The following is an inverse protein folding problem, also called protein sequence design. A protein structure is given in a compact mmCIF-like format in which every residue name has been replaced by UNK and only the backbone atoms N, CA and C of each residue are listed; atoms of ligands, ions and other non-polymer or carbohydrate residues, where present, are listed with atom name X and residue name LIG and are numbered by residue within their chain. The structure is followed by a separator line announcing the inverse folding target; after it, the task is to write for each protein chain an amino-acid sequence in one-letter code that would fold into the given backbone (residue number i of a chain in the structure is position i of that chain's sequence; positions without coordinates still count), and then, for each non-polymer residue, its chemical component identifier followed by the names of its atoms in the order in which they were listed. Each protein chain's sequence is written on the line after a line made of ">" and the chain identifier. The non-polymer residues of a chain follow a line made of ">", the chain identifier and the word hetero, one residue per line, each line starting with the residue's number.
data_IF_102279558684
#
_entry.id   IF_102279558684
#
_cell.length_a   1.000
_cell.length_b   1.000
_cell.length_c   1.000
_cell.angle_alpha   90.00
_cell.angle_beta   90.00
_cell.angle_gamma   90.00
#
_symmetry.space_group_name_H-M   'P 1'
#
loop_
_entity.id
_entity.type
_entity.pdbx_description
1 polymer ?
#
# COMPACT_ATOMS: atom_id res chain seq x y z
N UNK A 1 -25.21 2.67 -48.00
CA UNK A 1 -25.11 3.52 -47.59
C UNK A 1 -24.68 4.26 -46.38
N UNK A 2 -23.79 5.23 -46.03
CA UNK A 2 -22.22 5.52 -45.06
C UNK A 2 -22.60 5.94 -43.79
N UNK A 3 -21.69 5.84 -42.94
CA UNK A 3 -21.08 6.15 -42.39
C UNK A 3 -21.37 7.06 -41.17
N UNK A 4 -21.03 6.62 -39.47
CA UNK A 4 -20.36 7.06 -38.72
C UNK A 4 -20.65 7.60 -37.39
N UNK A 5 -19.43 7.85 -36.43
CA UNK A 5 -19.65 8.39 -35.28
C UNK A 5 -19.76 6.93 -34.20
N UNK A 6 -18.90 6.41 -32.82
CA UNK A 6 -17.04 6.90 -32.87
C UNK A 6 -17.47 7.39 -31.60
N UNK A 7 -17.21 6.52 -30.28
CA UNK A 7 -16.62 6.56 -29.20
C UNK A 7 -15.21 5.75 -29.11
N UNK A 8 -14.28 6.47 -29.56
CA UNK A 8 -12.24 6.19 -28.95
C UNK A 8 -12.70 6.22 -27.38
N UNK A 9 -12.19 5.41 -27.10
CA UNK A 9 -12.29 5.48 -25.60
C UNK A 9 -10.53 5.59 -24.92
N UNK A 10 -10.46 6.82 -25.27
CA UNK A 10 -8.63 6.88 -25.26
C UNK A 10 -8.03 6.29 -24.01
N UNK A 11 -7.54 5.08 -24.25
CA UNK A 11 -6.52 4.36 -23.89
C UNK A 11 -5.09 5.01 -23.56
N UNK A 12 -5.27 6.45 -22.96
CA UNK A 12 -3.42 6.78 -22.67
C UNK A 12 -3.36 6.49 -21.34
N UNK A 13 -2.01 5.78 -21.74
CA UNK A 13 -0.73 5.01 -20.71
C UNK A 13 -0.12 3.69 -20.66
N UNK A 14 -1.00 2.96 -21.52
CA UNK A 14 0.00 1.03 -21.19
C UNK A 14 -0.33 0.90 -22.88
N UNK A 15 -0.29 1.63 -23.51
CA UNK A 15 0.25 1.05 -25.08
C UNK A 15 1.36 -0.20 -25.54
N UNK A 16 2.46 -0.23 -24.60
CA UNK A 16 3.51 -1.63 -24.90
C UNK A 16 2.73 -2.91 -24.17
N UNK A 17 1.97 -2.88 -23.15
CA UNK A 17 1.51 -4.23 -23.31
C UNK A 17 0.47 -4.96 -24.13
N UNK A 18 0.01 -4.12 -25.18
CA UNK A 18 -0.71 -5.05 -25.73
C UNK A 18 -0.06 -6.30 -26.55
N UNK A 19 1.59 -5.55 -26.61
CA UNK A 19 2.20 -6.62 -27.67
C UNK A 19 2.43 -7.94 -26.83
N UNK A 20 2.84 -7.64 -26.01
CA UNK A 20 3.10 -8.83 -24.57
C UNK A 20 2.20 -9.59 -24.65
N UNK A 21 0.79 -8.82 -24.59
CA UNK A 21 -0.67 -10.11 -24.28
C UNK A 21 -0.42 -10.98 -25.98
N UNK A 22 -0.30 -10.42 -26.55
CA UNK A 22 -0.28 -11.26 -28.07
C UNK A 22 0.88 -12.40 -27.76
N UNK A 23 2.19 -11.97 -27.63
CA UNK A 23 3.59 -13.36 -27.18
C UNK A 23 3.55 -13.76 -25.98
N UNK A 24 2.45 -13.75 -24.82
CA UNK A 24 2.01 -14.58 -23.91
C UNK A 24 1.36 -15.59 -24.72
N UNK A 25 1.16 -15.56 -24.98
CA UNK A 25 -0.58 -16.90 -25.75
C UNK A 25 0.63 -17.48 -26.09
N UNK A 26 1.97 -17.46 -27.17
CA UNK A 26 2.38 -18.44 -28.19
C UNK A 26 3.25 -19.30 -26.85
N UNK A 27 4.27 -18.83 -25.58
CA UNK A 27 4.43 -20.03 -24.46
C UNK A 27 3.75 -20.56 -23.99
N UNK A 28 2.45 -20.11 -23.96
CA UNK A 28 1.46 -20.57 -22.85
C UNK A 28 0.37 -21.92 -23.90
N UNK A 29 0.74 -21.56 -24.67
CA UNK A 29 0.35 -22.90 -26.25
C UNK A 29 1.16 -23.86 -25.61
N UNK A 30 2.59 -23.61 -26.23
CA UNK A 30 3.54 -24.65 -25.74
C UNK A 30 3.73 -25.63 -24.53
N UNK A 31 3.50 -24.84 -23.61
CA UNK A 31 3.58 -25.27 -21.71
C UNK A 31 1.89 -25.83 -22.26
N UNK A 32 0.87 -25.70 -22.92
CA UNK A 32 0.15 -26.66 -23.06
C UNK A 32 0.18 -27.78 -23.97
N UNK A 33 1.11 -27.78 -24.81
CA UNK A 33 1.74 -28.50 -25.40
C UNK A 33 2.22 -29.61 -24.63
N UNK A 34 3.29 -29.18 -23.83
CA UNK A 34 3.76 -30.25 -23.13
C UNK A 34 3.34 -31.30 -22.28
N UNK A 35 2.24 -30.53 -21.95
CA UNK A 35 1.21 -31.04 -21.25
C UNK A 35 -0.19 -32.22 -21.85
N UNK A 36 -0.01 -31.79 -23.13
CA UNK A 36 -1.14 -32.64 -24.06
C UNK A 36 -0.15 -33.69 -24.95
N UNK A 37 1.11 -33.42 -25.16
CA UNK A 37 2.10 -34.07 -25.61
C UNK A 37 1.96 -35.64 -24.84
N UNK A 38 1.78 -35.64 -23.42
CA UNK A 38 2.14 -37.05 -22.66
C UNK A 38 0.80 -37.88 -22.38
N UNK A 39 0.08 -37.79 -23.30
CA UNK A 39 -0.83 -38.57 -23.47
C UNK A 39 -2.10 -38.39 -24.90
N UNK A 40 -1.35 -39.86 -25.71
CA UNK A 40 -2.11 -39.60 -27.01
C UNK A 40 -3.00 -38.42 -27.97
N UNK A 41 -2.04 -38.69 -29.27
CA UNK A 41 -2.58 -38.73 -30.36
C UNK A 41 -2.92 -37.25 -31.38
N UNK A 42 -2.42 -37.11 -32.43
CA UNK A 42 -2.35 -36.33 -33.52
C UNK A 42 -3.55 -35.47 -33.63
N UNK A 43 -3.94 -34.66 -33.73
CA UNK A 43 -4.14 -33.85 -35.37
C UNK A 43 -3.92 -31.93 -35.29
N UNK A 44 -3.49 -31.34 -36.13
CA UNK A 44 -4.04 -30.43 -36.65
C UNK A 44 -2.80 -30.08 -38.01
N UNK A 45 -3.50 -29.60 -39.09
CA UNK A 45 -3.00 -29.14 -40.42
C UNK A 45 -2.63 -30.14 -41.56
N UNK A 46 -3.59 -30.74 -42.02
CA UNK A 46 -3.01 -31.15 -43.45
C UNK A 46 -3.23 -29.62 -44.20
N UNK A 47 -2.05 -29.42 -45.16
CA UNK A 47 -1.72 -29.67 -47.00
C UNK A 47 -0.49 -29.39 -46.47
N UNK A 48 0.75 -29.91 -47.18
CA UNK A 48 1.17 -30.37 -48.31
C UNK A 48 1.63 -31.34 -48.49
N UNK A 49 1.42 -32.23 -49.82
CA UNK A 49 1.89 -33.36 -49.94
C UNK A 49 3.29 -34.16 -50.07
N UNK A 50 3.89 -34.51 -49.00
CA UNK A 50 5.11 -35.41 -48.87
C UNK A 50 4.82 -36.64 -48.75
N UNK A 51 4.96 -37.41 -49.80
CA UNK A 51 5.28 -39.20 -49.61
C UNK A 51 5.92 -39.78 -48.91
N UNK A 52 5.98 -40.91 -48.69
CA UNK A 52 6.92 -41.20 -47.52
C UNK A 52 8.19 -41.14 -46.86
N UNK A 53 7.79 -42.07 -45.73
CA UNK A 53 8.58 -42.68 -44.70
C UNK A 53 9.33 -41.19 -43.53
N UNK A 54 9.56 -40.57 -43.57
CA UNK A 54 10.78 -39.40 -43.19
C UNK A 54 9.99 -38.15 -42.69
N UNK A 55 8.46 -38.07 -43.18
CA UNK A 55 7.70 -37.42 -42.36
C UNK A 55 7.41 -36.70 -41.18
N UNK A 56 7.43 -38.25 -40.28
CA UNK A 56 6.89 -38.17 -38.89
C UNK A 56 8.57 -37.62 -38.10
N UNK A 57 9.37 -37.37 -38.45
CA UNK A 57 11.27 -37.00 -37.86
C UNK A 57 11.08 -36.04 -38.42
N UNK A 58 10.94 -35.08 -39.67
CA UNK A 58 11.14 -34.05 -40.18
C UNK A 58 10.02 -33.09 -39.13
N UNK A 59 8.70 -33.60 -39.32
CA UNK A 59 7.83 -32.83 -38.13
C UNK A 59 8.22 -33.16 -37.03
N UNK A 60 9.08 -33.71 -36.20
CA UNK A 60 9.12 -33.49 -34.80
C UNK A 60 10.14 -32.65 -34.87
N UNK A 61 11.15 -32.58 -35.71
CA UNK A 61 12.63 -31.47 -35.57
C UNK A 61 11.52 -30.32 -35.48
N UNK A 62 11.22 -30.12 -36.25
CA UNK A 62 10.07 -28.62 -37.23
C UNK A 62 9.49 -28.05 -35.67
N UNK A 63 8.32 -29.32 -35.34
CA UNK A 63 8.33 -28.84 -33.63
C UNK A 63 8.46 -28.35 -32.38
N UNK A 64 9.82 -29.38 -32.28
CA UNK A 64 10.96 -28.61 -31.24
C UNK A 64 11.92 -27.39 -31.92
N UNK A 65 11.84 -26.79 -32.99
CA UNK A 65 12.45 -25.96 -33.58
C UNK A 65 11.68 -24.77 -33.61
N UNK A 66 10.15 -25.52 -33.86
CA UNK A 66 9.43 -23.83 -33.32
C UNK A 66 8.87 -23.67 -31.87
N UNK A 67 9.37 -24.95 -31.34
CA UNK A 67 8.83 -24.26 -29.43
C UNK A 67 10.61 -23.71 -29.36
N UNK A 68 11.55 -24.04 -29.47
CA UNK A 68 12.58 -23.52 -29.14
C UNK A 68 12.57 -22.17 -29.86
N UNK A 69 11.92 -21.95 -30.34
CA UNK A 69 11.75 -20.33 -31.15
C UNK A 69 10.85 -19.70 -30.37
N UNK A 70 9.92 -20.40 -30.23
CA UNK A 70 9.25 -19.49 -28.74
C UNK A 70 9.44 -19.39 -28.06
N UNK A 71 10.11 -19.94 -27.55
CA UNK A 71 11.01 -20.29 -25.63
C UNK A 71 11.98 -19.12 -25.46
N UNK A 72 12.38 -18.95 -26.46
CA UNK A 72 13.42 -17.95 -27.10
C UNK A 72 12.76 -16.50 -27.04
N UNK A 73 11.97 -16.32 -27.74
CA UNK A 73 11.30 -15.02 -27.87
C UNK A 73 10.38 -15.11 -26.55
N UNK A 74 9.46 -15.62 -26.15
CA UNK A 74 9.07 -15.29 -24.72
C UNK A 74 10.03 -14.93 -23.50
N UNK A 75 11.41 -15.33 -23.82
CA UNK A 75 12.25 -15.17 -22.60
C UNK A 75 12.90 -13.67 -22.91
N UNK A 76 13.17 -13.43 -24.03
CA UNK A 76 13.58 -12.47 -24.30
C UNK A 76 12.69 -11.20 -23.64
N UNK A 77 11.68 -11.61 -24.17
CA UNK A 77 10.33 -10.42 -24.26
C UNK A 77 10.09 -10.10 -22.48
N UNK A 78 10.39 -11.48 -22.24
CA UNK A 78 9.65 -11.45 -20.67
C UNK A 78 10.60 -10.58 -19.69
N UNK A 79 11.87 -11.17 -20.34
CA UNK A 79 13.15 -10.47 -19.70
C UNK A 79 13.54 -9.18 -19.86
N UNK A 80 13.07 -8.76 -20.59
CA UNK A 80 13.10 -7.44 -21.55
C UNK A 80 12.23 -6.37 -20.59
N UNK A 81 11.68 -6.76 -19.82
CA UNK A 81 10.45 -5.87 -19.22
C UNK A 81 11.01 -5.29 -18.29
N UNK A 82 11.67 -4.27 -18.14
CA UNK A 82 11.49 -3.52 -16.45
C UNK A 82 10.36 -3.54 -15.24
N UNK A 83 10.03 -4.58 -15.75
CA UNK A 83 9.09 -4.52 -14.11
C UNK A 83 9.29 -6.15 -13.87
N UNK A 84 9.40 -6.23 -12.46
CA UNK A 84 9.61 -7.61 -11.84
C UNK A 84 7.90 -7.99 -12.34
N UNK A 85 7.86 -9.70 -12.79
CA UNK A 85 6.68 -10.25 -13.19
C UNK A 85 6.89 -11.90 -12.41
N UNK A 86 6.06 -11.91 -12.02
CA UNK A 86 5.68 -13.29 -11.38
C UNK A 86 4.22 -14.35 -12.16
N UNK A 87 4.62 -14.99 -12.50
CA UNK A 87 3.65 -16.38 -13.34
C UNK A 87 3.26 -16.90 -12.33
N UNK A 88 2.01 -17.43 -11.76
CA UNK A 88 1.55 -18.75 -10.90
C UNK A 88 0.22 -19.24 -11.54
N UNK A 89 0.08 -20.37 -10.92
CA UNK A 89 -0.61 -21.50 -11.19
C UNK A 89 -2.03 -20.91 -10.74
N UNK A 90 -3.27 -21.20 -10.53
CA UNK A 90 -4.59 -20.99 -9.79
C UNK A 90 -4.26 -20.81 -8.12
N UNK A 91 -3.66 -21.97 -7.79
CA UNK A 91 -2.86 -22.07 -6.43
C UNK A 91 -2.12 -21.16 -5.84
N UNK A 92 -1.46 -20.62 -6.97
CA UNK A 92 -0.69 -19.42 -6.10
C UNK A 92 0.93 -19.74 -6.55
N UNK A 93 0.91 -21.58 -7.04
CA UNK A 93 2.55 -22.14 -7.07
C UNK A 93 3.37 -21.08 -8.36
N UNK A 94 5.01 -20.58 -7.41
CA UNK A 94 5.25 -19.86 -8.90
C UNK A 94 5.52 -20.98 -10.19
N UNK A 95 5.61 -20.77 -11.55
CA UNK A 95 5.63 -21.08 -12.34
C UNK A 95 6.68 -20.76 -12.95
N UNK A 96 7.26 -19.29 -13.08
CA UNK A 96 7.69 -18.51 -14.07
C UNK A 96 8.18 -17.34 -13.08
N UNK A 97 9.40 -16.48 -13.39
CA UNK A 97 9.52 -15.42 -13.27
C UNK A 97 10.58 -14.69 -13.75
N UNK A 98 10.65 -13.26 -14.10
CA UNK A 98 11.48 -12.66 -14.92
C UNK A 98 12.94 -11.97 -13.91
N UNK A 99 13.77 -11.84 -14.82
CA UNK A 99 15.20 -11.35 -14.45
C UNK A 99 14.54 -10.19 -13.27
N UNK A 100 13.93 -9.15 -13.47
CA UNK A 100 14.30 -8.24 -12.46
C UNK A 100 13.21 -9.16 -11.01
N UNK A 101 12.48 -9.49 -11.52
CA UNK A 101 11.19 -10.66 -10.17
C UNK A 101 12.26 -11.42 -9.48
N UNK A 102 13.04 -11.93 -10.10
CA UNK A 102 14.48 -12.68 -9.60
C UNK A 102 15.38 -12.12 -8.49
N UNK A 103 15.75 -10.71 -9.37
CA UNK A 103 16.29 -9.33 -8.99
C UNK A 103 15.35 -8.69 -7.73
N UNK A 104 14.48 -8.57 -7.87
CA UNK A 104 13.78 -8.05 -6.59
C UNK A 104 13.67 -8.30 -4.86
N UNK A 105 14.00 -9.82 -5.36
CA UNK A 105 13.73 -10.68 -3.87
C UNK A 105 14.91 -11.23 -3.84
N UNK A 106 16.00 -10.76 -4.30
CA UNK A 106 17.47 -11.42 -4.19
C UNK A 106 17.48 -12.78 -4.70
N UNK A 107 16.64 -14.01 -5.38
CA UNK A 107 17.18 -14.83 -5.49
C UNK A 107 16.89 -15.18 -7.14
N UNK A 108 17.79 -16.36 -7.10
CA UNK A 108 18.16 -16.46 -9.00
C UNK A 108 16.62 -17.15 -9.09
N UNK A 109 16.74 -17.26 -10.68
CA UNK A 109 15.77 -17.90 -11.46
C UNK A 109 15.44 -19.24 -10.43
N UNK A 110 16.49 -20.38 -10.44
CA UNK A 110 16.39 -21.52 -10.70
C UNK A 110 15.50 -21.82 -8.91
N UNK A 111 16.10 -20.84 -8.37
CA UNK A 111 15.17 -20.63 -7.08
C UNK A 111 13.93 -20.13 -6.91
N UNK A 112 13.93 -19.08 -7.79
CA UNK A 112 12.12 -18.80 -7.52
C UNK A 112 11.08 -19.55 -7.71
N UNK A 113 11.16 -21.14 -8.92
CA UNK A 113 10.89 -21.75 -9.56
C UNK A 113 10.60 -23.17 -7.96
N UNK A 114 11.10 -23.08 -7.26
CA UNK A 114 11.14 -23.90 -5.81
C UNK A 114 10.49 -23.08 -4.73
N UNK A 115 10.00 -21.77 -5.08
CA UNK A 115 9.77 -21.01 -4.06
C UNK A 115 8.11 -21.07 -4.16
N UNK A 116 7.59 -20.89 -3.21
CA UNK A 116 5.87 -20.22 -3.10
C UNK A 116 5.61 -18.91 -2.95
N UNK A 117 4.58 -18.49 -3.11
CA UNK A 117 4.15 -16.52 -3.11
C UNK A 117 4.44 -16.87 -1.31
N UNK A 118 4.27 -17.65 -0.69
CA UNK A 118 3.82 -17.86 0.80
C UNK A 118 4.91 -17.65 1.63
N UNK A 119 6.80 -18.16 0.50
CA UNK A 119 7.63 -18.15 1.60
C UNK A 119 8.02 -17.01 1.63
N UNK A 120 7.50 -15.85 0.09
CA UNK A 120 8.37 -14.68 -0.24
C UNK A 120 7.24 -13.67 0.77
N UNK A 121 6.64 -13.91 1.38
CA UNK A 121 5.33 -13.24 1.92
C UNK A 121 5.43 -13.15 3.90
N UNK A 122 5.29 -11.98 3.66
CA UNK A 122 5.45 -11.32 5.52
C UNK A 122 4.40 -12.42 6.33
N UNK A 123 4.61 -13.42 7.64
CA UNK A 123 3.60 -14.33 8.28
C UNK A 123 2.21 -13.95 8.38
N UNK A 124 2.02 -12.17 8.41
CA UNK A 124 0.60 -11.83 8.09
C UNK A 124 0.21 -11.96 7.03
N UNK A 125 1.21 -11.38 5.75
CA UNK A 125 0.06 -11.34 4.23
C UNK A 125 0.18 -12.91 3.72
N UNK A 126 0.92 -13.90 4.57
CA UNK A 126 1.02 -15.33 4.04
C UNK A 126 -0.33 -16.05 4.68
N UNK A 127 -1.21 -15.09 5.43
CA UNK A 127 -2.24 -15.73 6.22
C UNK A 127 -3.43 -15.21 4.97
N UNK A 128 -3.36 -14.45 4.48
CA UNK A 128 -4.35 -13.78 3.38
C UNK A 128 -4.30 -14.20 1.96
N UNK A 129 -3.37 -14.58 2.02
CA UNK A 129 -3.38 -15.09 0.44
C UNK A 129 -4.14 -16.26 -0.35
N UNK A 130 -4.73 -16.73 0.45
CA UNK A 130 -5.99 -17.30 -0.09
C UNK A 130 -7.10 -16.78 -0.45
N UNK A 131 -7.48 -15.98 0.30
CA UNK A 131 -8.78 -14.81 -0.33
C UNK A 131 -8.09 -13.88 -1.22
N UNK A 132 -7.12 -13.86 -1.04
CA UNK A 132 -6.45 -12.67 -2.39
C UNK A 132 -6.82 -13.72 -3.64
N UNK A 133 -6.33 -14.61 -3.49
CA UNK A 133 -6.36 -15.82 -4.56
C UNK A 133 -7.79 -15.88 -4.73
N UNK A 134 -8.90 -16.59 -3.71
CA UNK A 134 -10.24 -16.16 -4.18
C UNK A 134 -10.98 -15.02 -5.20
N UNK A 135 -10.42 -13.58 -4.32
CA UNK A 135 -10.67 -12.64 -5.35
C UNK A 135 -9.83 -12.08 -6.68
N UNK A 136 -9.33 -12.97 -6.49
CA UNK A 136 -8.58 -12.70 -8.30
C UNK A 136 -9.72 -14.02 -9.24
N UNK A 137 -10.17 -15.06 -8.66
CA UNK A 137 -10.87 -15.76 -9.37
C UNK A 137 -12.13 -15.61 -9.44
N UNK A 138 -12.56 -14.31 -8.67
CA UNK A 138 -13.99 -13.80 -8.47
C UNK A 138 -14.00 -12.54 -9.60
N UNK A 139 -13.00 -11.46 -9.19
CA UNK A 139 -13.01 -10.49 -10.40
C UNK A 139 -11.84 -10.51 -11.49
N UNK A 140 -11.46 -11.52 -11.90
CA UNK A 140 -10.50 -11.70 -12.80
C UNK A 140 -8.83 -11.28 -12.80
N UNK A 141 -9.35 -10.05 -11.85
CA UNK A 141 -7.84 -9.33 -11.28
C UNK A 141 -7.95 -8.40 -10.14
N UNK A 142 -7.14 -8.53 -9.29
CA UNK A 142 -7.07 -8.36 -8.19
C UNK A 142 -5.68 -6.98 -7.67
N UNK A 143 -5.90 -5.61 -7.25
CA UNK A 143 -4.97 -4.78 -6.94
C UNK A 143 -4.18 -4.58 -5.38
N UNK A 144 -3.57 -4.69 -5.20
CA UNK A 144 -3.23 -4.81 -3.43
C UNK A 144 -1.78 -4.77 -2.78
N UNK A 145 -1.76 -4.24 -1.86
CA UNK A 145 -0.13 -3.82 -1.47
C UNK A 145 0.24 -4.89 0.01
N UNK A 146 1.95 -5.62 -0.29
CA UNK A 146 2.02 -6.13 0.42
C UNK A 146 3.08 -5.88 0.69
N UNK A 147 4.02 -7.46 1.93
CA UNK A 147 5.28 -6.95 2.03
C UNK A 147 6.03 -8.24 1.95
N UNK A 148 6.61 -8.08 1.13
CA UNK A 148 7.46 -9.24 0.67
C UNK A 148 9.04 -9.41 1.55
N UNK A 149 9.76 -10.93 1.77
CA UNK A 149 10.26 -10.96 2.28
C UNK A 149 11.80 -11.42 0.98
N UNK A 150 13.06 -10.36 1.61
CA UNK A 150 14.06 -11.24 0.64
C UNK A 150 14.38 -12.09 0.69
N UNK A 151 15.88 -12.56 0.24
CA UNK A 151 16.63 -14.00 0.55
C UNK A 151 17.44 -13.33 1.48
N UNK A 152 17.64 -11.82 1.53
CA UNK A 152 18.95 -11.73 3.18
C UNK A 152 17.88 -11.33 4.21
N UNK A 153 16.18 -11.42 4.24
CA UNK A 153 15.52 -11.44 5.41
C UNK A 153 14.88 -10.13 5.17
N UNK A 154 15.49 -9.27 5.08
CA UNK A 154 14.94 -7.37 4.58
C UNK A 154 13.74 -7.76 3.97
N UNK A 155 12.98 -6.83 4.33
CA UNK A 155 11.64 -6.88 3.91
C UNK A 155 11.65 -5.47 2.92
N UNK A 156 10.95 -5.41 1.95
CA UNK A 156 10.09 -4.71 1.08
C UNK A 156 8.33 -4.14 0.78
N UNK A 157 8.45 -2.87 0.79
CA UNK A 157 7.05 -2.80 0.73
C UNK A 157 6.24 -2.43 -0.59
N UNK A 158 5.79 -3.61 -1.29
CA UNK A 158 5.42 -3.57 -2.73
C UNK A 158 3.61 -3.64 -3.12
N UNK A 159 3.50 -2.80 -4.59
CA UNK A 159 1.87 -3.09 -5.10
C UNK A 159 2.20 -4.16 -5.82
N UNK A 160 1.22 -5.09 -5.62
CA UNK A 160 1.20 -5.80 -6.73
C UNK A 160 -0.47 -5.48 -7.69
N UNK A 161 -0.72 -6.09 -8.69
CA UNK A 161 -1.38 -5.85 -9.61
C UNK A 161 -1.23 -7.47 -10.43
N UNK A 162 -2.28 -8.26 -10.20
CA UNK A 162 -2.97 -9.17 -10.32
C UNK A 162 -4.11 -9.66 -11.36
N UNK A 163 -3.75 -10.14 -12.71
CA UNK A 163 -4.78 -10.61 -12.79
C UNK A 163 -4.56 -12.45 -13.90
N UNK A 164 -5.73 -13.25 -13.15
CA UNK A 164 -6.08 -14.36 -14.04
C UNK A 164 -6.24 -14.35 -15.50
N UNK A 165 -5.31 -15.08 -16.12
CA UNK A 165 -5.31 -15.47 -17.69
C UNK A 165 -5.54 -16.93 -17.49
N UNK A 166 -6.34 -17.24 -19.01
CA UNK A 166 -6.44 -18.63 -19.18
C UNK A 166 -6.03 -18.57 -20.69
N UNK A 167 -4.82 -20.08 -20.81
CA UNK A 167 -3.97 -20.34 -21.74
C UNK A 167 -4.47 -21.90 -22.02
N UNK A 168 -5.39 -22.20 -22.98
CA UNK A 168 -5.03 -23.74 -23.41
C UNK A 168 -6.16 -24.07 -22.05
N UNK A 169 -6.66 -23.52 -22.05
CA UNK A 169 -8.01 -23.62 -20.76
C UNK A 169 -8.08 -24.30 -19.27
N UNK A 170 -6.37 -23.86 -18.86
CA UNK A 170 -5.76 -24.00 -17.85
C UNK A 170 -5.45 -22.40 -17.58
N UNK A 171 -5.68 -22.06 -16.33
CA UNK A 171 -5.71 -20.89 -15.31
C UNK A 171 -4.54 -20.69 -14.75
N UNK A 172 -3.76 -19.20 -14.92
CA UNK A 172 -2.76 -18.82 -14.73
C UNK A 172 -3.17 -17.60 -13.85
N UNK A 173 -2.22 -17.34 -12.89
CA UNK A 173 -2.40 -15.77 -12.54
C UNK A 173 -1.02 -14.62 -13.09
N UNK A 174 -1.15 -13.68 -13.45
CA UNK A 174 0.05 -13.02 -13.83
C UNK A 174 -0.11 -11.90 -13.10
N UNK A 175 1.18 -11.54 -12.21
CA UNK A 175 1.38 -10.78 -11.25
C UNK A 175 2.85 -9.85 -11.42
N UNK A 176 2.01 -8.48 -11.36
CA UNK A 176 2.96 -7.33 -11.67
C UNK A 176 3.38 -6.78 -10.48
N UNK A 177 4.54 -6.43 -10.22
CA UNK A 177 5.11 -5.65 -8.80
C UNK A 177 5.73 -4.84 -9.31
N UNK A 178 5.27 -4.05 -8.45
CA UNK A 178 5.55 -2.52 -8.16
C UNK A 178 6.65 -1.98 -6.58
N UNK A 179 8.00 -2.22 -7.00
CA UNK A 179 8.49 -1.50 -5.79
C UNK A 179 8.17 -0.55 -4.99
N UNK A 180 7.52 -0.17 -3.49
CA UNK A 180 6.66 1.44 -2.92
C UNK A 180 7.81 1.85 -1.84
N UNK A 181 8.68 0.85 -1.28
CA UNK A 181 9.17 0.90 0.16
C UNK A 181 10.21 2.41 0.00
N UNK A 182 10.67 3.01 -1.51
CA UNK A 182 11.19 4.54 -1.34
C UNK A 182 10.26 5.06 -0.88
N UNK A 183 9.18 5.09 -2.24
CA UNK A 183 8.03 5.98 -1.91
C UNK A 183 7.53 6.04 -0.74
N UNK A 184 6.97 5.06 0.22
CA UNK A 184 6.61 4.84 1.57
C UNK A 184 7.56 5.27 2.69
N UNK A 185 9.09 5.36 1.80
CA UNK A 185 9.84 6.23 3.43
C UNK A 185 9.97 7.33 3.19
N UNK A 186 9.71 7.89 1.93
CA UNK A 186 9.72 9.51 1.95
C UNK A 186 8.13 9.86 2.12
N UNK A 187 7.37 8.99 1.83
CA UNK A 187 5.81 9.72 2.02
C UNK A 187 5.46 9.20 3.52
N UNK A 188 6.51 8.83 4.35
CA UNK A 188 6.07 8.64 5.87
C UNK A 188 6.92 9.16 6.98
N UNK A 189 8.27 9.84 6.07
CA UNK A 189 9.15 10.90 6.66
C UNK A 189 8.55 12.17 6.62
N UNK A 190 7.56 12.76 5.09
CA UNK A 190 7.09 13.82 5.46
C UNK A 190 6.09 13.80 6.07
N UNK A 191 4.63 12.61 6.22
CA UNK A 191 4.01 12.41 6.68
C UNK A 191 4.56 12.34 8.68
N UNK A 192 5.39 11.90 9.11
CA UNK A 192 5.92 12.34 10.54
C UNK A 192 6.61 13.80 11.05
N UNK A 193 6.64 14.30 9.52
CA UNK A 193 6.67 15.73 9.67
C UNK A 193 5.81 17.02 9.62
N UNK A 194 4.86 16.26 9.02
CA UNK A 194 2.81 16.93 9.76
C UNK A 194 2.34 16.46 10.32
N UNK A 195 2.61 15.14 11.04
CA UNK A 195 2.08 14.46 12.19
C UNK A 195 2.35 15.07 13.28
N UNK A 196 1.29 14.96 14.41
CA UNK A 196 0.92 15.35 15.72
C UNK A 196 0.96 14.16 16.12
N UNK A 197 0.85 13.42 15.60
CA UNK A 197 0.87 11.38 16.40
C UNK A 197 1.50 10.61 15.71
N UNK A 198 1.99 9.70 16.36
CA UNK A 198 2.98 8.16 16.01
C UNK A 198 1.66 7.19 15.24
N UNK A 199 1.10 7.89 14.21
CA UNK A 199 0.43 6.72 13.49
C UNK A 199 1.01 6.84 11.96
N UNK A 200 1.04 5.20 11.98
CA UNK A 200 1.54 4.23 10.75
C UNK A 200 0.51 4.10 9.78
N UNK A 201 0.55 3.74 8.48
CA UNK A 201 -0.06 3.15 7.71
C UNK A 201 -0.61 1.80 7.85
N UNK A 202 -1.78 1.31 7.63
CA UNK A 202 -1.93 -0.20 7.80
C UNK A 202 -2.11 -0.36 9.33
N UNK A 203 -1.96 0.29 10.13
CA UNK A 203 -2.20 -0.42 11.62
C UNK A 203 -3.75 0.53 12.25
N UNK A 204 -4.09 -0.12 13.22
CA UNK A 204 -5.37 0.01 13.48
C UNK A 204 -5.17 0.76 15.08
N UNK A 205 -5.37 2.07 15.22
CA UNK A 205 -5.07 2.43 16.85
C UNK A 205 -6.83 2.32 17.64
N UNK A 206 -6.13 2.66 18.67
CA UNK A 206 -7.19 2.50 19.69
C UNK A 206 -7.38 4.12 20.48
N UNK A 207 -8.31 4.92 20.54
CA UNK A 207 -8.73 5.64 21.94
C UNK A 207 -9.82 5.17 23.12
N UNK A 208 -9.44 5.54 23.97
CA UNK A 208 -9.97 5.22 25.02
C UNK A 208 -11.27 6.12 25.64
N UNK A 209 -11.87 5.91 26.68
CA UNK A 209 -12.60 7.06 27.73
C UNK A 209 -11.73 7.91 27.10
N UNK A 210 -12.81 9.20 27.06
CA UNK A 210 -11.71 10.68 27.03
C UNK A 210 -10.72 10.51 26.22
N UNK A 211 -10.50 9.77 24.89
CA UNK A 211 -9.54 10.09 24.12
C UNK A 211 -10.17 10.54 22.97
N UNK A 212 -11.42 10.82 22.62
CA UNK A 212 -12.20 10.87 21.54
C UNK A 212 -12.01 12.17 20.96
N UNK A 213 -11.73 13.18 21.22
CA UNK A 213 -11.28 14.51 20.90
C UNK A 213 -10.06 14.33 19.95
N UNK A 214 -8.91 13.70 21.23
CA UNK A 214 -7.61 13.12 20.71
C UNK A 214 -8.09 12.43 18.99
N UNK A 215 -8.55 11.26 19.40
CA UNK A 215 -9.38 10.20 17.74
C UNK A 215 -9.44 11.56 16.81
N UNK A 216 -10.50 12.83 16.97
CA UNK A 216 -10.72 13.56 15.72
C UNK A 216 -9.63 14.01 15.51
N UNK A 217 -9.02 14.94 16.34
CA UNK A 217 -7.56 15.47 16.45
C UNK A 217 -6.58 14.83 15.10
N UNK A 218 -6.30 13.60 15.29
CA UNK A 218 -5.50 12.37 14.87
C UNK A 218 -6.35 12.28 13.66
N UNK A 219 -7.31 11.78 13.39
CA UNK A 219 -8.19 12.05 12.41
C UNK A 219 -8.20 13.14 11.16
N UNK A 220 -8.28 14.55 10.98
CA UNK A 220 -8.25 15.73 11.22
C UNK A 220 -6.44 15.75 10.70
N UNK A 221 -5.53 15.51 10.96
CA UNK A 221 -4.24 15.71 11.05
C UNK A 221 -3.68 14.35 9.57
N UNK A 222 -4.37 13.26 9.83
CA UNK A 222 -4.15 12.49 8.72
C UNK A 222 -4.84 13.20 7.58
N UNK A 223 -5.76 13.98 7.23
CA UNK A 223 -6.88 14.62 6.27
C UNK A 223 -5.85 15.68 5.63
N UNK A 224 -5.28 16.43 6.79
CA UNK A 224 -4.49 17.48 5.77
C UNK A 224 -3.04 16.86 5.19
N UNK A 225 -2.65 15.84 5.49
CA UNK A 225 -1.70 14.50 4.91
C UNK A 225 -2.18 13.95 3.96
N UNK A 226 -3.29 14.11 3.20
CA UNK A 226 -4.23 13.85 2.08
C UNK A 226 -4.95 12.47 1.85
N UNK A 227 -5.32 12.18 3.19
CA UNK A 227 -5.45 10.72 3.19
C UNK A 227 -7.44 10.94 3.48
N UNK A 228 -7.85 10.20 2.59
CA UNK A 228 -9.26 10.12 2.34
C UNK A 228 -9.86 9.48 3.68
N UNK A 229 -10.35 10.66 4.39
CA UNK A 229 -11.95 10.55 5.77
C UNK A 229 -12.91 9.63 5.57
N UNK A 230 -13.36 8.39 6.17
CA UNK A 230 -14.79 8.69 6.35
C UNK A 230 -14.53 8.18 7.91
N UNK A 231 -16.11 8.59 9.17
CA UNK A 231 -16.55 8.54 9.86
C UNK A 231 -17.40 7.50 9.59
N UNK A 232 -17.48 6.58 10.92
CA UNK A 232 -18.81 5.61 10.97
C UNK A 232 -18.98 5.93 12.62
N UNK A 233 -20.15 6.38 13.08
CA UNK A 233 -21.08 6.66 14.45
C UNK A 233 -22.43 6.64 14.37
N UNK A 234 -22.94 6.35 15.57
CA UNK A 234 -23.74 6.42 16.34
C UNK A 234 -24.27 7.81 15.69
N UNK A 235 -23.80 8.81 16.49
CA UNK A 235 -23.92 10.27 16.93
C UNK A 235 -24.39 11.11 15.30
N UNK A 236 -24.75 12.10 15.78
CA UNK A 236 -25.33 12.66 14.19
C UNK A 236 -24.14 13.14 13.53
N UNK A 237 -23.87 13.51 12.16
CA UNK A 237 -23.00 13.97 11.24
C UNK A 237 -22.22 15.21 11.61
N UNK A 238 -23.72 16.78 11.91
CA UNK A 238 -23.16 17.63 12.82
C UNK A 238 -22.14 18.02 13.46
N UNK A 239 -22.21 17.05 14.22
CA UNK A 239 -21.05 16.79 16.03
C UNK A 239 -19.45 16.93 15.01
N UNK A 240 -19.47 15.78 14.10
CA UNK A 240 -18.02 15.83 13.36
C UNK A 240 -17.77 17.13 12.49
N UNK A 241 -18.63 17.52 12.03
CA UNK A 241 -18.72 18.82 10.69
C UNK A 241 -18.56 19.86 11.69
N UNK A 242 -19.00 20.01 12.80
CA UNK A 242 -18.19 20.92 13.52
C UNK A 242 -17.17 21.38 14.05
N UNK A 243 -16.08 20.16 14.40
CA UNK A 243 -14.78 19.68 14.60
C UNK A 243 -13.72 19.47 13.28
N UNK A 244 -14.07 18.76 12.25
CA UNK A 244 -13.46 18.57 11.25
C UNK A 244 -13.17 19.72 10.22
N UNK A 245 -12.75 20.19 9.89
CA UNK A 245 -13.34 21.07 9.00
C UNK A 245 -12.28 20.81 7.52
N UNK A 246 -12.50 19.61 7.12
CA UNK A 246 -12.04 19.08 6.09
C UNK A 246 -13.55 18.29 5.08
N UNK A 247 -12.92 17.82 4.23
CA UNK A 247 -13.57 16.81 3.82
C UNK A 247 -13.83 15.39 4.00
N UNK A 248 -14.97 14.87 3.96
CA UNK A 248 -14.84 13.34 4.57
C UNK A 248 -16.35 12.37 4.44
N UNK A 249 -16.21 11.05 4.22
CA UNK A 249 -17.77 10.80 3.78
C UNK A 249 -18.11 10.28 5.39
N UNK A 250 -19.56 10.34 5.65
CA UNK A 250 -19.74 9.79 7.02
C UNK A 250 -21.05 8.65 6.47
N UNK A 251 -21.46 7.59 7.67
CA UNK A 251 -22.21 6.80 7.78
C UNK A 251 -22.31 6.34 8.99
N UNK A 252 -24.18 6.71 8.66
CA UNK A 252 -24.60 6.69 10.60
C UNK A 252 -24.93 5.28 10.71
N UNK A 253 -24.49 4.58 11.75
CA UNK A 253 -25.10 3.78 12.46
C UNK A 253 -26.80 3.87 13.39
N UNK A 254 -27.24 2.60 13.18
CA UNK A 254 -28.55 3.00 13.66
C UNK A 254 -29.08 1.36 13.77
N UNK A 255 -29.85 1.49 14.63
CA UNK A 255 -30.74 0.26 15.55
C UNK A 255 -32.16 0.26 14.25
N UNK A 256 -32.32 1.48 14.12
CA UNK A 256 -33.78 1.53 13.58
C UNK A 256 -33.22 1.18 11.76
N UNK A 257 -33.95 0.67 11.05
CA UNK A 257 -33.96 0.28 9.56
C UNK A 257 -34.12 1.43 8.84
N UNK A 258 -33.61 2.54 8.90
CA UNK A 258 -33.91 4.03 8.26
C UNK A 258 -32.81 4.46 6.80
N UNK A 259 -33.47 4.93 5.89
CA UNK A 259 -32.52 4.22 4.03
C UNK A 259 -31.28 5.37 4.93
N UNK A 260 -30.31 4.71 4.31
CA UNK A 260 -29.01 5.76 4.06
C UNK A 260 -27.96 4.94 5.15
N UNK A 261 -28.70 4.33 6.34
CA UNK A 261 -27.99 4.28 7.64
C UNK A 261 -27.16 2.62 7.41
N UNK A 262 -26.24 2.38 8.01
CA UNK A 262 -25.63 0.91 8.21
C UNK A 262 -26.41 0.10 9.55
N UNK A 263 -26.82 -0.93 9.54
CA UNK A 263 -27.17 -1.70 11.07
C UNK A 263 -25.84 -2.01 11.95
N UNK A 264 -26.05 -1.72 13.37
CA UNK A 264 -24.89 -1.98 14.35
C UNK A 264 -24.96 -3.87 14.07
N UNK A 265 -24.01 -4.09 13.00
CA UNK A 265 -23.64 -5.31 12.82
C UNK A 265 -21.96 -5.04 12.15
N UNK A 266 -20.88 -5.95 12.23
CA UNK A 266 -19.59 -5.45 11.46
C UNK A 266 -19.62 -6.27 10.77
N UNK A 267 -20.75 -7.06 9.74
CA UNK A 267 -20.46 -7.37 8.43
C UNK A 267 -21.06 -6.61 7.95
N UNK A 268 -22.34 -6.12 8.33
CA UNK A 268 -22.83 -4.82 7.32
C UNK A 268 -21.75 -3.09 7.11
N UNK A 269 -20.88 -3.14 8.30
CA UNK A 269 -19.42 -1.99 8.42
C UNK A 269 -18.40 -2.72 7.67
N UNK A 270 -18.30 -3.83 7.74
CA UNK A 270 -17.21 -4.59 6.41
C UNK A 270 -17.41 -4.74 5.05
N UNK A 271 -19.13 -4.81 4.67
CA UNK A 271 -19.39 -4.16 3.68
C UNK A 271 -19.31 -2.60 2.94
N UNK A 272 -19.30 -1.79 3.99
CA UNK A 272 -19.60 -0.69 3.95
C UNK A 272 -18.04 -0.02 3.64
N UNK A 273 -17.15 -0.50 4.52
CA UNK A 273 -15.63 0.01 4.43
C UNK A 273 -15.08 -0.94 3.04
N UNK A 274 -15.70 -1.64 2.38
CA UNK A 274 -15.40 -2.89 1.27
C UNK A 274 -14.27 -1.60 0.00
N UNK A 275 -15.55 -0.72 0.12
CA UNK A 275 -15.49 -0.04 -1.14
C UNK A 275 -14.82 0.99 -1.13
N UNK A 276 -13.90 1.50 -0.19
CA UNK A 276 -13.23 2.58 0.48
C UNK A 276 -11.90 2.63 -0.66
N UNK A 277 -11.25 4.06 -0.92
CA UNK A 277 -9.99 3.97 -1.43
C UNK A 277 -9.14 3.72 -1.18
N UNK A 278 -7.86 3.59 -1.02
CA UNK A 278 -6.57 3.75 -0.84
C UNK A 278 -5.88 5.42 -0.09
N UNK A 279 -5.32 5.08 0.90
CA UNK A 279 -4.81 6.13 1.77
C UNK A 279 -5.84 6.73 2.33
N UNK A 280 -6.39 6.37 3.17
CA UNK A 280 -7.99 6.27 3.55
C UNK A 280 -7.74 6.28 4.95
N UNK A 281 -8.08 7.24 5.82
CA UNK A 281 -8.31 7.18 7.24
C UNK A 281 -9.90 7.28 7.96
N UNK A 282 -10.09 5.62 8.72
CA UNK A 282 -11.66 5.56 8.67
C UNK A 282 -11.31 5.56 10.52
N UNK A 283 -12.34 6.47 11.19
CA UNK A 283 -12.94 6.79 12.27
C UNK A 283 -13.91 5.91 12.29
N UNK A 284 -13.90 4.61 13.13
CA UNK A 284 -15.53 4.00 13.87
C UNK A 284 -15.33 4.55 15.81
N UNK A 285 -16.51 5.31 15.58
CA UNK A 285 -16.78 5.75 16.89
C UNK A 285 -18.12 5.55 17.85
N UNK A 286 -18.00 5.41 18.80
CA UNK A 286 -18.79 4.57 19.72
C UNK A 286 -18.88 2.96 19.23
N UNK A 287 -17.80 2.26 19.81
CA UNK A 287 -17.37 0.90 19.01
C UNK A 287 -18.46 -0.09 20.18
N UNK A 288 -18.34 0.16 21.67
CA UNK A 288 -19.60 -0.14 22.25
C UNK A 288 -20.92 -0.07 21.61
N UNK A 289 -21.42 0.66 20.74
CA UNK A 289 -23.02 0.43 20.17
C UNK A 289 -22.68 -0.71 19.38
N UNK A 290 -21.36 -1.19 18.72
CA UNK A 290 -21.58 -2.47 17.40
C UNK A 290 -21.14 -3.38 18.50
N UNK A 291 -20.57 -3.22 19.87
CA UNK A 291 -20.13 -4.06 20.68
C UNK A 291 -21.67 -4.96 21.30
N UNK A 292 -22.64 -3.82 21.73
CA UNK A 292 -23.98 -4.15 22.15
C UNK A 292 -24.79 -5.24 21.59
N UNK A 293 -24.40 -5.97 20.72
CA UNK A 293 -25.18 -6.75 20.02
C UNK A 293 -23.72 -8.24 19.60
N UNK A 294 -22.68 -8.13 19.58
CA UNK A 294 -21.77 -8.84 19.55
C UNK A 294 -21.15 -9.99 20.62
N UNK A 295 -20.59 -11.13 20.11
CA UNK A 295 -19.85 -11.81 20.94
C UNK A 295 -18.60 -11.78 20.81
N UNK A 296 -17.89 -12.52 21.46
CA UNK A 296 -16.05 -12.60 21.55
C UNK A 296 -15.66 -12.73 19.97
N UNK A 297 -16.14 -13.77 19.27
CA UNK A 297 -15.97 -14.24 17.96
C UNK A 297 -15.97 -13.45 17.31
N UNK A 298 -17.30 -12.85 17.48
CA UNK A 298 -17.74 -11.65 16.00
C UNK A 298 -16.71 -10.57 16.23
N UNK A 299 -16.50 -10.55 17.44
CA UNK A 299 -14.98 -8.91 17.91
C UNK A 299 -13.99 -9.17 17.38
N UNK A 300 -13.27 -10.73 17.76
CA UNK A 300 -12.04 -10.79 17.30
C UNK A 300 -12.39 -10.84 15.39
N UNK A 301 -13.27 -11.61 15.02
CA UNK A 301 -13.15 -11.67 13.42
C UNK A 301 -13.26 -10.43 12.68
N UNK A 302 -14.13 -9.46 13.36
CA UNK A 302 -14.20 -7.84 12.99
C UNK A 302 -12.72 -7.16 13.04
N UNK A 303 -12.18 -7.34 13.99
CA UNK A 303 -10.72 -6.60 14.14
C UNK A 303 -9.72 -7.51 13.56
N UNK A 304 -9.70 -8.93 12.67
CA UNK A 304 -9.07 -9.19 11.60
C UNK A 304 -9.42 -8.62 10.30
N UNK A 305 -10.56 -8.53 10.09
CA UNK A 305 -11.02 -7.92 8.75
C UNK A 305 -10.96 -6.66 8.67
N UNK A 306 -10.79 -5.66 9.59
CA UNK A 306 -9.92 -4.40 9.85
C UNK A 306 -8.48 -5.06 9.37
N UNK A 307 -7.92 -5.04 10.16
CA UNK A 307 -6.14 -5.12 10.15
C UNK A 307 -6.18 -5.98 8.60
N UNK A 308 -6.67 -6.50 8.02
CA UNK A 308 -6.54 -7.53 6.34
C UNK A 308 -7.11 -5.67 5.65
N UNK A 309 -8.17 -5.17 5.80
CA UNK A 309 -8.36 -3.94 5.04
C UNK A 309 -7.44 -3.04 5.07
N UNK A 310 -7.08 -2.96 6.51
CA UNK A 310 -5.90 -1.75 6.43
C UNK A 310 -4.44 -1.93 5.71
N UNK A 311 -3.74 -3.32 5.85
CA UNK A 311 -2.97 -3.80 5.05
C UNK A 311 -3.10 -3.95 3.23
N UNK A 312 -4.26 -4.05 2.80
CA UNK A 312 -4.97 -4.08 1.26
C UNK A 312 -4.26 -2.67 0.92
N UNK A 313 -5.31 -2.21 1.69
CA UNK A 313 -5.79 -0.59 1.48
C UNK A 313 -5.00 0.27 1.51
N UNK A 314 -3.76 0.44 2.44
CA UNK A 314 -3.13 1.27 3.43
C UNK A 314 -3.84 2.16 4.16
N UNK A 315 -5.21 1.63 4.73
CA UNK A 315 -6.32 2.19 5.19
C UNK A 315 -5.75 2.41 6.89
N UNK A 316 -5.61 3.37 7.76
CA UNK A 316 -5.24 3.75 8.92
C UNK A 316 -6.80 3.54 9.85
N UNK A 317 -6.71 3.06 10.34
CA UNK A 317 -8.45 2.35 11.61
C UNK A 317 -8.31 3.37 12.70
N UNK A 318 -8.73 4.21 13.24
CA UNK A 318 -9.14 4.91 14.87
C UNK A 318 -10.42 4.13 15.32
N UNK A 319 -10.13 3.41 16.33
CA UNK A 319 -11.51 3.12 16.67
C UNK A 319 -12.06 4.00 18.32
N UNK A 320 -12.59 4.35 18.17
CA UNK A 320 -13.11 4.91 19.88
C UNK A 320 -13.89 3.80 20.69
N UNK A 321 -13.48 3.44 21.48
CA UNK A 321 -13.61 2.97 22.67
C UNK A 321 -14.06 3.34 23.90
N UNK A 322 -15.63 3.00 24.58
CA UNK A 322 -15.30 3.71 26.10
C UNK A 322 -15.67 1.93 26.87
N UNK A 323 -14.67 1.71 27.37
CA UNK A 323 -14.04 0.77 28.00
C UNK A 323 -14.49 0.51 29.08
N UNK A 324 -15.51 0.96 29.53
CA UNK A 324 -16.13 0.74 30.91
C UNK A 324 -17.65 0.60 30.25
N UNK A 325 -17.95 0.43 28.66
CA UNK A 325 -19.08 -0.70 28.19
C UNK A 325 -18.96 -1.45 27.62
N UNK A 326 -17.68 -2.35 27.83
CA UNK A 326 -17.62 -3.42 27.43
C UNK A 326 -16.90 -4.84 28.23
N UNK A 327 -17.54 -5.71 27.60
CA UNK A 327 -17.05 -6.71 28.73
C UNK A 327 -15.23 -7.07 28.29
N UNK A 328 -14.86 -7.48 29.52
CA UNK A 328 -13.71 -7.91 29.86
C UNK A 328 -13.03 -8.06 28.74
N UNK A 329 -13.81 -9.65 28.32
CA UNK A 329 -12.79 -10.40 27.24
C UNK A 329 -12.66 -9.55 25.85
N UNK A 330 -13.74 -8.93 25.80
CA UNK A 330 -13.98 -8.39 24.21
C UNK A 330 -12.54 -6.94 24.40
N UNK A 331 -12.84 -6.42 25.25
CA UNK A 331 -11.82 -5.53 25.68
C UNK A 331 -10.21 -5.86 25.51
N UNK A 332 -9.68 -6.95 25.96
CA UNK A 332 -8.75 -7.48 25.83
C UNK A 332 -8.62 -7.79 24.12
N UNK A 333 -9.43 -7.92 23.30
CA UNK A 333 -8.84 -7.91 21.79
C UNK A 333 -8.32 -7.14 21.29
N UNK A 334 -9.31 -5.60 22.37
CA UNK A 334 -9.45 -4.35 21.22
C UNK A 334 -7.50 -4.01 21.39
N UNK A 335 -7.55 -4.23 23.04
CA UNK A 335 -5.87 -3.69 23.85
C UNK A 335 -4.91 -4.67 22.73
N UNK A 336 -5.00 -5.99 22.80
CA UNK A 336 -3.82 -6.55 21.88
C UNK A 336 -3.60 -6.29 20.82
N UNK A 337 -4.81 -6.64 20.17
CA UNK A 337 -4.98 -6.34 18.33
C UNK A 337 -4.94 -4.77 17.66
N UNK A 338 -4.76 -3.85 18.98
CA UNK A 338 -4.81 -2.25 18.42
C UNK A 338 -3.32 -1.83 19.04
N UNK A 339 -2.96 -0.07 18.37
CA UNK A 339 -1.84 0.67 18.98
C UNK A 339 -2.86 1.67 19.70
N UNK A 340 -1.90 2.11 21.12
CA UNK A 340 -2.93 3.40 21.54
C UNK A 340 -2.34 4.36 20.33
N UNK A 341 -3.31 5.81 20.64
CA UNK A 341 -3.11 6.83 20.06
C UNK A 341 -1.94 7.65 20.65
N UNK A 342 -0.89 7.86 20.30
CA UNK A 342 0.33 8.62 20.93
C UNK A 342 0.60 9.90 20.01
N UNK A 343 0.27 11.16 21.01
CA UNK A 343 1.08 11.80 20.44
C UNK A 343 2.36 11.96 20.61
N UNK A 344 2.87 12.50 19.11
CA UNK A 344 4.47 12.83 19.00
C UNK A 344 4.88 13.86 19.90
N UNK A 345 5.31 13.41 21.49
CA UNK A 345 5.75 14.66 22.20
C UNK A 345 6.06 15.81 21.50
N UNK A 346 6.19 17.17 21.86
CA UNK A 346 5.88 18.05 21.13
C UNK A 346 7.65 18.37 21.32
N UNK A 347 8.59 17.64 21.53
CA UNK A 347 9.94 18.20 21.89
C UNK A 347 10.50 17.47 20.68
N UNK A 348 10.19 16.32 19.78
CA UNK A 348 10.43 15.56 18.65
C UNK A 348 10.61 16.94 17.54
N UNK A 349 11.85 17.21 17.19
CA UNK A 349 12.29 17.94 15.89
C UNK A 349 12.52 16.46 14.79
N UNK A 350 11.75 16.77 14.11
CA UNK A 350 11.92 16.42 12.25
C UNK A 350 13.50 16.70 11.94
N UNK A 351 14.01 15.83 10.96
CA UNK A 351 15.43 15.68 10.40
C UNK A 351 15.56 17.27 9.96
N UNK A 352 14.52 17.71 9.10
CA UNK A 352 14.73 19.52 8.86
C UNK A 352 14.60 20.29 9.71
N UNK A 353 13.99 19.95 10.59
CA UNK A 353 13.86 21.16 11.87
C UNK A 353 15.69 20.75 12.59
N UNK A 354 15.86 20.14 12.53
CA UNK A 354 17.14 19.29 13.40
C UNK A 354 18.35 20.04 12.36
N UNK A 355 18.31 19.66 10.91
CA UNK A 355 19.29 20.31 10.17
C UNK A 355 19.40 21.50 10.26
N UNK A 356 18.59 22.31 10.21
CA UNK A 356 18.47 23.93 10.54
C UNK A 356 19.02 24.33 11.99
N UNK A 357 18.42 23.72 13.24
CA UNK A 357 19.08 24.21 14.23
C UNK A 357 20.78 24.04 14.52
N UNK A 358 20.89 23.13 14.06
CA UNK A 358 22.51 22.70 14.12
C UNK A 358 23.18 23.73 13.02
N UNK A 359 22.75 23.80 12.22
CA UNK A 359 23.21 25.38 11.17
C UNK A 359 23.28 26.18 11.81
N UNK A 360 21.95 26.64 12.31
CA UNK A 360 22.07 28.03 12.60
C UNK A 360 22.72 27.72 14.12
N UNK A 361 22.90 26.89 15.32
CA UNK A 361 24.20 27.12 16.09
C UNK A 361 25.20 26.96 15.54
N UNK A 362 25.90 26.11 14.39
CA UNK A 362 27.01 26.68 13.83
C UNK A 362 27.43 27.57 13.23
N UNK A 363 26.80 28.66 12.83
CA UNK A 363 26.49 30.08 12.50
C UNK A 363 26.75 31.00 13.81
N UNK A 364 26.28 31.07 14.50
CA UNK A 364 25.70 31.87 15.81
C UNK A 364 26.94 31.19 16.79
N UNK A 365 27.54 30.35 16.44
CA UNK A 365 29.28 30.18 17.48
C UNK A 365 30.28 30.78 16.66
N UNK A 366 30.03 30.94 15.30
CA UNK A 366 30.60 31.55 14.79
C UNK A 366 30.56 33.50 14.67
N UNK A 367 29.66 33.68 15.32
CA UNK A 367 29.21 35.08 15.69
C UNK A 367 28.12 35.77 14.33
N UNK A 368 28.03 34.74 13.90
CA UNK A 368 27.08 35.10 12.50
C UNK A 368 25.49 34.92 12.70
N UNK A 369 24.80 35.36 12.20
CA UNK A 369 23.32 35.36 12.61
C UNK A 369 22.50 34.93 11.39
N UNK A 370 22.24 33.75 10.44
CA UNK A 370 21.99 33.61 8.94
C UNK A 370 20.69 34.23 9.16
N UNK A 371 20.22 34.76 7.68
CA UNK A 371 19.39 34.83 6.89
C UNK A 371 18.53 33.51 6.51
N UNK A 372 17.12 33.30 6.26
CA UNK A 372 16.24 32.49 5.50
C UNK A 372 16.65 31.52 4.22
N UNK A 373 17.12 33.09 3.42
CA UNK A 373 18.28 32.46 2.01
C UNK A 373 18.91 31.49 2.30
N UNK A 374 20.15 31.84 3.59
CA UNK A 374 21.15 30.92 3.85
C UNK A 374 21.43 29.85 4.41
N UNK A 375 19.99 29.79 5.00
CA UNK A 375 19.41 28.28 5.34
C UNK A 375 19.24 27.07 4.04
N UNK A 376 18.47 27.81 2.90
CA UNK A 376 17.91 26.85 2.06
C UNK A 376 18.92 26.93 0.76
N UNK A 377 19.74 27.58 0.44
CA UNK A 377 21.32 27.77 -0.19
C UNK A 377 21.79 26.91 0.10
N UNK A 378 22.02 26.10 1.54
CA UNK A 378 23.32 25.48 2.22
C UNK A 378 22.54 24.01 2.85
N UNK A 379 21.43 23.65 3.05
CA UNK A 379 20.75 22.88 3.67
C UNK A 379 19.69 22.14 2.26
N UNK A 380 20.07 22.91 1.13
CA UNK A 380 18.93 22.19 0.06
C UNK A 380 17.20 22.01 0.19
N UNK A 381 17.19 22.50 0.47
CA UNK A 381 15.74 22.54 1.07
C UNK A 381 14.46 23.98 -0.12
N UNK A 382 13.79 23.73 0.24
CA UNK A 382 12.82 24.16 -0.43
C UNK A 382 12.16 25.22 0.28
N UNK A 383 12.01 26.22 -0.54
CA UNK A 383 11.35 27.67 0.17
C UNK A 383 9.83 27.57 1.31
N UNK A 384 9.02 27.13 0.80
CA UNK A 384 7.99 26.37 1.31
C UNK A 384 8.10 25.68 2.88
N UNK A 385 8.96 24.78 2.53
CA UNK A 385 9.20 23.81 3.54
C UNK A 385 10.47 24.61 4.71
N UNK A 386 11.12 25.54 4.68
CA UNK A 386 11.67 26.28 5.39
C UNK A 386 10.79 27.06 6.00
N UNK A 387 9.86 27.78 5.71
CA UNK A 387 8.75 28.63 6.14
C UNK A 387 8.15 27.79 6.98
N UNK A 388 7.90 26.66 6.95
CA UNK A 388 7.27 26.23 7.61
C UNK A 388 7.73 25.61 8.88
N UNK A 389 9.20 24.73 8.53
CA UNK A 389 9.81 24.30 9.56
C UNK A 389 10.30 25.51 10.60
N UNK A 390 11.07 26.71 10.26
CA UNK A 390 10.97 28.05 11.03
C UNK A 390 10.07 28.43 11.87
N UNK A 391 8.45 28.52 11.56
CA UNK A 391 7.86 28.73 11.86
C UNK A 391 7.44 27.97 13.29
N UNK A 392 7.34 26.54 13.43
CA UNK A 392 7.08 25.31 14.12
C UNK A 392 8.68 25.63 15.15
N UNK A 393 10.00 26.19 14.89
CA UNK A 393 10.36 26.18 15.67
C UNK A 393 10.81 27.67 16.24
N UNK A 394 10.51 28.90 15.99
CA UNK A 394 10.13 29.96 16.59
C UNK A 394 8.58 29.52 17.73
N UNK A 395 7.74 29.05 17.25
CA UNK A 395 6.72 28.82 18.25
C UNK A 395 6.69 27.79 19.57
N UNK A 396 8.04 27.20 19.19
CA UNK A 396 8.64 26.05 20.02
C UNK A 396 9.71 26.80 20.95
N UNK A 397 9.81 28.00 20.65
CA UNK A 397 11.05 28.42 21.49
C UNK A 397 12.33 28.04 20.75
N UNK A 398 13.00 27.21 19.66
CA UNK A 398 14.00 26.98 19.77
C UNK A 398 14.87 27.82 18.77
N UNK A 399 14.69 28.94 18.41
CA UNK A 399 14.71 29.90 17.48
C UNK A 399 14.01 31.25 17.48
N UNK A 400 14.65 32.49 17.75
CA UNK A 400 14.59 33.69 18.06
C UNK A 400 14.93 34.57 16.76
N UNK A 401 13.46 35.34 16.05
CA UNK A 401 13.98 35.76 14.39
C UNK A 401 14.19 37.48 14.69
N UNK A 402 15.30 37.70 14.89
CA UNK A 402 15.49 39.57 14.57
C UNK A 402 15.12 40.12 13.15
N UNK A 403 14.39 41.25 13.22
CA UNK A 403 13.92 41.90 12.29
C UNK A 403 14.62 43.31 12.26
N UNK A 404 15.80 43.54 11.40
CA UNK A 404 16.67 44.57 10.88
C UNK A 404 16.13 44.98 9.61
N UNK A 405 14.91 45.88 9.20
CA UNK A 405 14.29 46.42 8.33
C UNK A 405 13.65 45.14 7.42
N UNK A 406 14.08 44.86 6.44
CA UNK A 406 13.78 43.56 5.30
C UNK A 406 14.12 42.59 5.77
N UNK A 407 15.38 42.33 6.51
CA UNK A 407 16.43 41.49 6.87
C UNK A 407 15.96 40.62 8.23
N UNK A 408 15.23 39.19 7.88
CA UNK A 408 15.21 38.88 8.85
C UNK A 408 16.18 37.81 9.50
N UNK A 409 17.00 37.50 10.56
CA UNK A 409 17.84 36.72 10.89
C UNK A 409 17.53 36.30 12.44
N UNK A 410 18.04 35.07 12.01
CA UNK A 410 17.87 33.89 12.81
C UNK A 410 18.82 33.65 14.44
N UNK A 411 18.62 33.20 15.12
CA UNK A 411 19.12 33.13 16.55
C UNK A 411 18.84 31.80 17.08
N UNK A 412 19.90 31.22 18.01
CA UNK A 412 19.31 29.79 18.45
C UNK A 412 19.29 30.11 20.06
N UNK A 413 18.02 29.69 20.28
CA UNK A 413 17.88 30.04 22.23
C UNK A 413 19.07 28.89 22.78
N UNK A 414 18.50 29.10 24.21
CA UNK A 414 19.11 28.17 25.28
C UNK A 414 18.25 26.80 25.22
N UNK A 415 16.93 26.74 24.99
CA UNK A 415 16.18 25.82 24.85
C UNK A 415 15.96 24.68 23.42
N UNK A 416 16.81 25.94 22.57
CA UNK A 416 17.26 25.37 20.89
C UNK A 416 18.78 24.28 20.86
N UNK A 417 19.54 24.75 22.23
CA UNK A 417 20.56 24.24 22.14
C UNK A 417 20.82 22.70 23.33
N UNK A 418 19.51 22.98 24.47
CA UNK A 418 19.15 21.65 25.12
C UNK A 418 18.93 20.49 24.48
N UNK A 419 18.10 20.74 23.25
CA UNK A 419 17.45 19.92 22.35
C UNK A 419 18.43 19.09 21.55
N UNK A 420 19.36 20.17 21.30
CA UNK A 420 20.50 19.41 20.20
C UNK A 420 21.19 18.40 21.05
N UNK A 421 21.86 19.04 22.30
CA UNK A 421 22.56 17.77 23.14
C UNK A 421 21.63 16.57 23.86
N UNK A 422 20.87 16.88 24.06
CA UNK A 422 20.32 15.75 25.01
C UNK A 422 19.82 14.62 23.79
N UNK A 423 20.25 14.53 22.81
CA UNK A 423 19.76 13.97 21.80
C UNK A 423 21.41 13.24 21.05
N UNK A 424 22.53 13.58 22.14
CA UNK A 424 24.22 12.81 22.34
C UNK A 424 24.45 11.39 22.79
N UNK A 425 23.23 11.38 23.85
CA UNK A 425 23.60 10.10 24.62
C UNK A 425 22.62 9.16 24.32
#
# INVERSE_FOLDING_TARGET
>A
MKIRNGKEVRFSIFSPLFSIFLNIGKKLQSIALKDFFGGVGIDIIREDKVSDGYGGQIQKEYLEERLIEAEKKWDAIFNYIDVPIFLTDENGKFIDANSDAASLLGYSKDEMSSLTPREVLTGEYSKILDRTLNEIQKKDSFDFNVELIKKDGSIIFTHCKSKLISISEKKYILTFVKDLTEKRRSDEDKLREFLEYDLRDSKIYLAREGEKNLAIDAFKNLLLCGYKGVIISSEDEMEYRKKVDHDFKFYRISNHNVYGTIPPDYNRVDVAISGFQRKSVVLIDEMEYLEAKSDYKNTLLFIKSLKEFARIKCTIFILCVDTMLLEDKNLQIFENETFRIERIMSDKINVNMERILKFVKDKNNVGYKPMLTDVGRTLRITRPTIKSNLAKLISKKYLVIHIEGRKKRLEITKKGREILESRIC
#
